data_IF_354798159752
#
_entry.id   IF_354798159752
#
_cell.length_a   1.000
_cell.length_b   1.000
_cell.length_c   1.000
_cell.angle_alpha   90.00
_cell.angle_beta   90.00
_cell.angle_gamma   90.00
#
_symmetry.space_group_name_H-M   'P 1'
#
loop_
_entity.id
_entity.type
_entity.pdbx_description
1 polymer ?
#
# COMPACT_ATOMS: atom_id res chain seq x y z
N UNK A 1 -57.68 58.51 -10.41
CA UNK A 1 -58.06 57.47 -9.85
C UNK A 1 -57.59 56.48 -8.66
N UNK A 2 -57.68 56.00 -7.61
CA UNK A 2 -57.29 55.84 -6.64
C UNK A 2 -56.03 54.48 -6.69
N UNK A 3 -55.64 54.99 -5.68
CA UNK A 3 -55.25 53.73 -5.01
C UNK A 3 -56.25 52.89 -3.62
N UNK A 4 -55.75 52.33 -2.63
CA UNK A 4 -55.02 51.86 -2.20
C UNK A 4 -54.94 50.42 -1.77
N UNK A 5 -53.64 50.08 -1.05
CA UNK A 5 -53.41 50.38 0.89
C UNK A 5 -52.21 49.40 0.73
N UNK A 6 -51.49 49.82 1.64
CA UNK A 6 -50.92 49.51 3.27
C UNK A 6 -50.32 48.16 3.12
N UNK A 7 -49.32 47.87 4.25
CA UNK A 7 -49.24 48.53 5.61
C UNK A 7 -47.56 48.47 5.65
N UNK A 8 -46.84 49.30 6.03
CA UNK A 8 -46.25 50.03 7.21
C UNK A 8 -45.61 48.39 8.41
N UNK A 9 -45.00 48.06 9.01
CA UNK A 9 -43.73 49.40 9.72
C UNK A 9 -42.58 48.38 9.85
N UNK A 10 -41.34 48.49 10.23
CA UNK A 10 -40.54 49.29 11.39
C UNK A 10 -40.22 48.49 12.16
N UNK A 11 -39.11 48.17 12.66
CA UNK A 11 -38.75 48.28 14.13
C UNK A 11 -37.48 47.00 14.54
N UNK A 12 -36.75 47.18 14.07
CA UNK A 12 -35.37 47.69 15.94
C UNK A 12 -36.29 46.88 16.63
N UNK A 13 -34.95 46.10 16.79
CA UNK A 13 -34.04 46.24 18.68
C UNK A 13 -33.54 44.53 18.19
N UNK A 14 -31.87 44.89 18.25
CA UNK A 14 -31.08 44.63 19.42
C UNK A 14 -31.20 43.69 20.24
N UNK A 15 -30.06 42.70 19.47
CA UNK A 15 -29.84 41.96 20.74
C UNK A 15 -28.25 41.75 20.01
N UNK A 16 -27.75 42.34 20.69
CA UNK A 16 -26.47 42.25 21.97
C UNK A 16 -25.11 41.33 21.36
N UNK A 17 -24.08 41.89 21.02
CA UNK A 17 -22.78 41.20 21.38
C UNK A 17 -22.92 40.02 22.38
N UNK A 18 -22.31 38.75 21.66
CA UNK A 18 -21.69 37.72 22.83
C UNK A 18 -20.61 38.00 22.77
N UNK A 19 -19.81 38.74 22.97
CA UNK A 19 -17.96 38.43 23.51
C UNK A 19 -18.49 37.03 23.98
N UNK A 20 -17.41 36.49 23.23
CA UNK A 20 -16.84 35.29 24.07
C UNK A 20 -15.74 35.71 24.52
N UNK A 21 -15.69 36.34 25.98
CA UNK A 21 -14.78 36.16 26.60
C UNK A 21 -14.14 34.99 27.08
N UNK A 22 -12.86 34.18 26.38
CA UNK A 22 -12.14 33.28 26.39
C UNK A 22 -11.02 33.88 28.13
N UNK A 23 -11.35 33.77 29.19
CA UNK A 23 -10.53 33.42 30.37
C UNK A 23 -9.40 32.86 29.97
N UNK A 24 -8.87 32.61 29.69
CA UNK A 24 -7.32 32.05 29.97
C UNK A 24 -7.00 32.55 31.71
N UNK A 25 -7.51 31.73 32.30
CA UNK A 25 -6.05 31.79 33.50
C UNK A 25 -5.15 31.08 33.24
N UNK A 26 -4.11 31.70 32.98
CA UNK A 26 -2.95 31.35 32.67
C UNK A 26 -2.58 31.24 34.27
N UNK A 27 -2.18 30.13 34.70
CA UNK A 27 -1.13 29.76 35.95
C UNK A 27 0.10 30.06 35.36
N UNK A 28 0.30 30.82 36.44
CA UNK A 28 1.42 31.68 36.16
C UNK A 28 2.52 30.65 37.20
N UNK A 29 3.36 29.94 36.33
CA UNK A 29 4.45 29.58 36.50
C UNK A 29 5.69 29.87 35.74
N UNK A 30 6.03 31.04 36.94
CA UNK A 30 7.62 32.23 37.07
C UNK A 30 8.74 30.94 36.10
N UNK A 31 8.78 31.32 34.81
CA UNK A 31 10.16 30.86 34.68
C UNK A 31 10.66 31.88 33.91
N UNK A 32 11.46 32.77 34.91
CA UNK A 32 12.64 33.81 34.61
C UNK A 32 13.44 33.18 33.38
N UNK A 33 13.56 34.31 32.73
CA UNK A 33 14.62 34.51 31.77
C UNK A 33 15.81 34.55 31.41
N UNK A 34 16.50 33.55 31.56
CA UNK A 34 17.62 33.65 30.96
C UNK A 34 18.22 33.32 29.85
N UNK A 35 18.85 34.40 29.08
CA UNK A 35 20.07 34.01 27.96
C UNK A 35 19.33 33.08 27.09
N UNK A 36 19.49 34.10 26.09
CA UNK A 36 19.51 33.25 24.37
C UNK A 36 21.42 33.55 24.49
N UNK A 37 21.66 31.97 24.79
CA UNK A 37 23.02 31.40 24.06
C UNK A 37 23.03 29.87 23.59
N UNK A 38 23.22 29.47 22.39
CA UNK A 38 22.89 28.48 21.28
C UNK A 38 21.70 27.34 21.34
N UNK A 39 21.02 28.01 19.90
CA UNK A 39 19.66 27.04 19.19
C UNK A 39 20.29 25.61 19.16
N UNK A 40 21.56 25.61 19.30
CA UNK A 40 21.98 24.28 18.86
C UNK A 40 21.94 23.08 19.84
N UNK A 41 21.72 23.95 21.30
CA UNK A 41 21.64 22.56 22.39
C UNK A 41 20.52 22.43 22.73
N UNK A 42 19.63 23.11 22.13
CA UNK A 42 18.03 22.13 22.23
C UNK A 42 17.40 21.05 21.19
N UNK A 43 17.99 21.25 20.08
CA UNK A 43 17.56 20.27 19.10
C UNK A 43 18.61 18.64 19.53
N UNK A 44 19.65 18.70 20.63
CA UNK A 44 20.56 18.05 20.94
C UNK A 44 19.70 17.38 22.21
N UNK A 45 19.41 17.78 22.71
CA UNK A 45 18.21 17.75 24.14
C UNK A 45 16.87 17.03 23.76
N UNK A 46 16.22 17.28 22.79
CA UNK A 46 14.77 16.54 22.35
C UNK A 46 15.51 15.26 21.70
N UNK A 47 16.49 15.19 20.99
CA UNK A 47 16.97 13.43 20.20
C UNK A 47 17.41 12.56 21.28
N UNK A 48 18.25 13.27 22.92
CA UNK A 48 18.92 12.50 23.73
C UNK A 48 17.55 12.02 24.67
N UNK A 49 16.41 12.52 24.61
CA UNK A 49 15.38 12.50 25.89
C UNK A 49 14.72 11.40 25.08
N UNK A 50 14.27 11.23 23.83
CA UNK A 50 13.56 10.45 23.04
C UNK A 50 14.07 9.08 23.22
N UNK A 51 15.39 8.76 23.02
CA UNK A 51 16.56 7.67 23.02
C UNK A 51 16.15 6.41 24.26
N UNK A 52 15.53 6.53 25.18
CA UNK A 52 15.94 6.07 26.37
C UNK A 52 14.53 5.59 27.42
N UNK A 53 13.16 5.89 26.44
CA UNK A 53 11.98 4.88 26.95
C UNK A 53 11.49 4.49 25.37
N UNK A 54 12.23 3.52 24.99
CA UNK A 54 11.63 2.34 24.45
C UNK A 54 11.90 0.78 24.94
N UNK A 55 11.65 0.76 25.91
CA UNK A 55 12.05 -0.38 26.57
C UNK A 55 10.90 -1.32 26.96
N UNK A 56 10.06 -1.43 25.87
CA UNK A 56 8.78 -2.16 26.37
C UNK A 56 8.68 -3.58 26.00
N UNK A 57 8.80 -4.38 26.49
CA UNK A 57 8.80 -6.17 26.79
C UNK A 57 7.78 -6.84 25.51
N UNK A 58 8.45 -7.42 24.09
CA UNK A 58 8.06 -7.52 23.17
C UNK A 58 6.57 -8.25 23.69
N UNK A 59 5.47 -7.58 23.50
CA UNK A 59 3.86 -8.45 23.70
C UNK A 59 3.73 -9.22 22.93
N UNK A 60 3.18 -10.53 23.52
CA UNK A 60 2.93 -11.53 23.04
C UNK A 60 1.95 -11.82 21.73
N UNK A 61 1.33 -10.56 21.59
CA UNK A 61 0.57 -10.59 19.91
C UNK A 61 1.74 -9.99 18.87
N UNK A 62 2.47 -9.29 19.25
CA UNK A 62 3.77 -9.01 18.15
C UNK A 62 4.39 -10.35 17.97
N UNK A 63 4.89 -11.18 19.20
CA UNK A 63 5.76 -12.37 18.84
C UNK A 63 4.89 -12.76 17.13
N UNK A 64 3.58 -13.38 17.97
CA UNK A 64 2.83 -14.49 16.90
C UNK A 64 2.50 -13.76 15.82
N UNK A 65 3.22 -12.42 15.63
CA UNK A 65 2.66 -11.99 14.00
C UNK A 65 3.77 -11.79 13.22
N UNK A 66 4.73 -11.74 14.38
CA UNK A 66 6.42 -11.77 14.26
C UNK A 66 6.00 -13.45 13.14
N UNK A 67 6.02 -14.59 13.88
CA UNK A 67 6.38 -15.94 13.43
C UNK A 67 5.14 -15.70 12.41
N UNK A 68 3.99 -15.42 12.32
CA UNK A 68 2.94 -15.48 10.72
C UNK A 68 3.30 -14.81 10.08
N UNK A 69 4.42 -13.85 9.84
CA UNK A 69 5.22 -13.20 8.81
C UNK A 69 6.30 -13.60 8.02
N UNK A 70 6.99 -14.57 9.11
CA UNK A 70 8.14 -15.11 8.79
C UNK A 70 7.63 -16.11 8.37
N UNK A 71 6.75 -17.00 8.28
CA UNK A 71 6.25 -18.28 7.77
C UNK A 71 5.51 -18.20 6.42
N UNK A 72 4.87 -16.81 6.39
CA UNK A 72 4.28 -16.07 4.94
C UNK A 72 5.41 -16.12 3.96
N UNK A 73 6.71 -15.69 4.50
CA UNK A 73 7.72 -14.94 3.68
C UNK A 73 8.47 -16.29 3.18
N UNK A 74 8.97 -17.29 4.38
CA UNK A 74 8.88 -18.77 3.76
C UNK A 74 7.99 -19.24 2.72
N UNK A 75 7.06 -19.14 3.10
CA UNK A 75 5.77 -19.59 2.16
C UNK A 75 5.57 -19.60 0.67
N UNK A 76 6.25 -17.93 0.67
CA UNK A 76 6.25 -17.81 -1.27
C UNK A 76 7.65 -17.98 -1.33
N UNK A 77 8.95 -18.19 -0.47
CA UNK A 77 10.04 -19.03 -1.11
C UNK A 77 10.06 -20.23 -1.29
N UNK A 78 9.07 -21.03 -0.74
CA UNK A 78 8.71 -22.50 -1.16
C UNK A 78 7.38 -22.54 -2.35
N UNK A 79 7.05 -21.29 -2.67
CA UNK A 79 6.05 -21.57 -3.53
C UNK A 79 7.30 -20.97 -4.59
N UNK A 80 8.15 -20.09 -5.34
CA UNK A 80 9.00 -20.11 -5.81
C UNK A 80 9.66 -22.16 -6.45
N UNK A 81 10.20 -22.31 -5.32
CA UNK A 81 10.54 -23.89 -5.82
C UNK A 81 9.47 -24.87 -5.83
N UNK A 82 8.42 -24.93 -5.59
CA UNK A 82 7.46 -25.61 -6.37
C UNK A 82 7.19 -25.08 -7.72
N UNK A 83 6.68 -23.50 -7.91
CA UNK A 83 6.51 -23.09 -9.41
C UNK A 83 8.15 -23.87 -10.44
N UNK A 84 9.42 -23.51 -10.12
CA UNK A 84 10.59 -24.08 -10.53
C UNK A 84 10.53 -25.65 -10.62
N UNK A 85 10.22 -26.19 -9.63
CA UNK A 85 9.90 -28.05 -9.82
C UNK A 85 8.68 -28.36 -11.10
N UNK A 86 7.85 -27.30 -10.96
CA UNK A 86 6.12 -28.31 -11.74
C UNK A 86 5.78 -27.13 -12.63
N UNK A 87 6.35 -26.13 -13.32
CA UNK A 87 5.81 -25.43 -14.71
C UNK A 87 7.33 -25.89 -15.65
N UNK A 88 6.16 -26.13 -16.89
CA UNK A 88 7.19 -26.62 -18.09
C UNK A 88 7.76 -24.84 -18.49
N UNK A 89 6.71 -24.07 -18.54
CA UNK A 89 7.01 -22.88 -19.30
C UNK A 89 8.17 -22.08 -18.55
N UNK A 90 9.25 -22.02 -19.86
CA UNK A 90 10.35 -20.98 -19.72
C UNK A 90 9.76 -19.58 -19.89
N UNK A 91 10.68 -18.34 -19.50
CA UNK A 91 10.47 -17.45 -19.56
C UNK A 91 9.60 -16.34 -18.92
N UNK A 92 9.06 -15.37 -19.42
CA UNK A 92 8.02 -14.38 -18.53
C UNK A 92 7.03 -14.35 -18.01
N UNK A 93 6.50 -15.46 -18.07
CA UNK A 93 5.49 -16.27 -16.95
C UNK A 93 5.77 -16.26 -15.83
N UNK A 94 7.25 -17.44 -15.81
CA UNK A 94 7.90 -17.52 -14.62
C UNK A 94 7.98 -16.62 -13.88
N UNK A 95 9.19 -15.54 -14.77
CA UNK A 95 10.03 -14.58 -13.78
C UNK A 95 8.84 -13.64 -13.52
N UNK A 96 7.49 -12.92 -13.77
CA UNK A 96 6.82 -12.30 -13.41
C UNK A 96 6.12 -13.00 -12.06
N UNK A 97 5.96 -13.99 -11.94
CA UNK A 97 5.02 -14.33 -10.87
C UNK A 97 6.04 -14.82 -10.13
N UNK A 98 7.16 -15.30 -10.24
CA UNK A 98 8.89 -15.26 -9.25
C UNK A 98 8.96 -13.89 -8.47
N UNK A 99 9.28 -12.91 -9.91
CA UNK A 99 9.33 -11.74 -9.10
C UNK A 99 8.47 -11.31 -8.02
N UNK A 100 7.34 -11.58 -8.29
CA UNK A 100 6.43 -10.59 -7.39
C UNK A 100 6.52 -11.69 -5.95
N UNK A 101 6.66 -12.79 -6.18
CA UNK A 101 6.41 -13.68 -4.73
C UNK A 101 7.94 -13.24 -3.66
N UNK A 102 8.75 -13.16 -4.89
CA UNK A 102 10.23 -12.60 -3.74
C UNK A 102 9.45 -10.69 -3.08
N UNK A 103 9.16 -10.32 -3.96
CA UNK A 103 8.68 -8.61 -3.72
C UNK A 103 7.74 -9.05 -2.60
N UNK A 104 6.42 -9.67 -2.71
CA UNK A 104 5.84 -10.11 -1.49
C UNK A 104 6.42 -10.86 -0.18
N UNK A 105 7.37 -11.53 -0.65
CA UNK A 105 8.35 -12.55 0.44
C UNK A 105 8.96 -11.15 1.26
N UNK A 106 9.76 -10.57 0.58
CA UNK A 106 10.61 -9.09 0.96
C UNK A 106 9.92 -8.52 2.00
N UNK A 107 8.53 -8.12 1.49
CA UNK A 107 7.66 -7.38 1.84
C UNK A 107 7.31 -8.18 3.69
N UNK A 108 6.65 -9.09 3.63
CA UNK A 108 6.31 -10.05 5.09
C UNK A 108 7.74 -10.17 5.82
N UNK A 109 9.19 -10.40 5.22
CA UNK A 109 10.21 -10.30 6.34
C UNK A 109 10.12 -8.97 6.58
N UNK A 110 10.15 -7.90 5.97
CA UNK A 110 10.14 -6.55 6.33
C UNK A 110 9.55 -5.91 7.54
N UNK A 111 8.22 -6.74 6.97
CA UNK A 111 7.58 -6.36 8.35
C UNK A 111 7.79 -7.20 9.33
N UNK A 112 8.01 -8.77 9.78
CA UNK A 112 8.60 -8.99 10.77
C UNK A 112 9.67 -8.74 10.80
N UNK A 113 10.85 -8.08 10.47
CA UNK A 113 11.77 -7.41 11.22
C UNK A 113 11.57 -6.28 11.99
N UNK A 114 10.38 -5.68 11.43
CA UNK A 114 9.78 -4.86 12.25
C UNK A 114 9.42 -4.82 14.05
N UNK A 115 9.12 -6.24 14.22
CA UNK A 115 9.36 -6.77 15.87
C UNK A 115 10.76 -6.60 16.78
N UNK A 116 12.25 -6.04 15.54
CA UNK A 116 13.44 -5.65 16.32
C UNK A 116 13.99 -4.57 16.00
N UNK A 117 14.82 -3.78 17.07
CA UNK A 117 15.04 -2.81 17.02
C UNK A 117 16.13 -2.23 16.03
N UNK A 118 16.03 -2.76 15.11
CA UNK A 118 16.65 -2.10 13.72
C UNK A 118 16.29 -0.74 12.76
N UNK A 119 15.99 0.56 13.23
CA UNK A 119 15.42 0.90 12.86
C UNK A 119 16.01 1.95 11.41
N UNK A 120 17.17 2.33 11.44
CA UNK A 120 17.49 2.73 10.16
C UNK A 120 17.41 1.83 8.69
N UNK A 121 17.63 0.74 9.21
CA UNK A 121 17.73 -0.52 8.17
C UNK A 121 16.12 -0.52 7.65
N UNK A 122 14.83 -0.89 9.19
CA UNK A 122 13.79 -0.65 8.73
C UNK A 122 12.96 0.58 7.89
N UNK A 123 13.97 1.94 8.06
CA UNK A 123 13.25 2.92 7.17
C UNK A 123 13.36 2.65 5.54
N UNK A 124 14.64 2.33 5.32
CA UNK A 124 15.35 2.12 3.95
C UNK A 124 14.52 0.53 3.47
N UNK A 125 14.39 -0.17 4.18
CA UNK A 125 14.06 -1.40 3.79
C UNK A 125 11.83 -1.10 3.79
N UNK A 126 11.49 0.01 4.40
CA UNK A 126 9.89 -0.08 4.37
C UNK A 126 9.82 0.63 2.70
N UNK A 127 10.48 1.83 2.77
CA UNK A 127 10.85 2.71 1.17
C UNK A 127 10.68 1.45 0.10
N UNK A 128 11.59 0.64 0.33
CA UNK A 128 11.89 -0.28 -1.05
C UNK A 128 11.10 -1.40 -0.75
N UNK A 129 10.23 -1.66 0.18
CA UNK A 129 8.75 -2.42 0.22
C UNK A 129 7.64 -1.40 -0.72
N UNK A 130 7.67 0.02 -0.46
CA UNK A 130 6.24 0.54 -1.18
C UNK A 130 6.53 0.30 -2.71
N UNK A 131 7.93 0.63 -3.13
CA UNK A 131 8.09 0.77 -4.36
C UNK A 131 8.25 -0.78 -5.21
N UNK A 132 8.71 -1.10 -4.72
CA UNK A 132 8.19 -3.36 -5.36
C UNK A 132 6.85 -2.97 -5.79
N UNK A 133 5.57 -2.71 -4.14
CA UNK A 133 4.29 -3.22 -4.17
C UNK A 133 4.08 -2.31 -5.27
N UNK A 134 4.44 -0.85 -5.54
CA UNK A 134 3.87 0.08 -6.99
C UNK A 134 4.05 -0.45 -8.11
N UNK A 135 5.60 -0.96 -8.59
CA UNK A 135 5.70 -1.81 -9.95
C UNK A 135 5.32 -3.25 -9.96
N UNK A 136 5.58 -3.72 -8.74
CA UNK A 136 5.23 -5.23 -9.26
C UNK A 136 3.88 -6.33 -9.46
N UNK A 137 3.02 -5.02 -8.84
CA UNK A 137 1.09 -5.16 -9.16
C UNK A 137 1.18 -5.10 -10.55
N UNK A 138 1.99 -4.21 -11.63
CA UNK A 138 1.45 -3.96 -12.73
C UNK A 138 2.08 -4.99 -13.80
N UNK A 139 3.20 -5.34 -13.30
CA UNK A 139 3.64 -6.65 -13.99
C UNK A 139 2.76 -8.38 -14.03
N UNK A 140 1.26 -8.15 -13.23
CA UNK A 140 0.33 -9.12 -13.43
C UNK A 140 -0.73 -8.95 -14.07
N UNK A 141 -1.09 -7.72 -14.90
CA UNK A 141 -1.43 -7.40 -15.70
C UNK A 141 -1.74 -8.39 -16.61
N UNK A 142 -0.31 -8.02 -17.62
CA UNK A 142 0.02 -8.79 -18.87
C UNK A 142 0.18 -10.26 -18.55
N UNK A 143 0.85 -10.88 -17.09
CA UNK A 143 0.57 -12.15 -17.34
C UNK A 143 -0.34 -12.82 -17.14
N UNK A 144 -1.58 -12.41 -16.88
CA UNK A 144 -2.77 -12.96 -16.68
C UNK A 144 -3.50 -12.62 -18.32
N UNK A 145 -3.57 -11.66 -18.56
CA UNK A 145 -3.95 -11.86 -20.46
C UNK A 145 -2.67 -12.82 -20.93
N UNK A 146 -1.26 -13.06 -20.85
CA UNK A 146 -0.57 -13.60 -21.46
C UNK A 146 -1.08 -15.24 -21.69
N UNK A 147 -1.15 -15.10 -19.77
CA UNK A 147 -1.90 -16.94 -19.56
C UNK A 147 -2.99 -17.06 -20.30
N UNK A 148 -4.21 -16.05 -20.39
CA UNK A 148 -5.32 -16.21 -20.83
C UNK A 148 -5.54 -16.87 -22.20
N UNK A 149 -4.34 -16.19 -22.99
CA UNK A 149 -4.09 -16.03 -24.14
C UNK A 149 -3.26 -17.65 -25.13
N UNK A 150 -2.21 -17.93 -23.61
CA UNK A 150 -1.82 -19.35 -23.95
C UNK A 150 -2.29 -20.31 -24.10
N UNK A 151 -3.57 -20.28 -22.63
CA UNK A 151 -4.23 -21.22 -22.51
C UNK A 151 -5.36 -21.19 -23.46
N UNK A 152 -5.69 -20.54 -23.89
CA UNK A 152 -6.92 -19.96 -24.98
C UNK A 152 -6.44 -19.10 -25.60
N UNK A 153 -6.41 -19.56 -27.88
CA UNK A 153 -5.98 -18.70 -28.29
C UNK A 153 -7.22 -17.87 -29.02
N UNK A 154 -7.80 -16.95 -28.24
CA UNK A 154 -8.54 -16.12 -29.21
C UNK A 154 -7.51 -14.89 -29.63
N UNK A 155 -7.51 -14.99 -30.67
CA UNK A 155 -5.95 -14.24 -31.74
C UNK A 155 -6.69 -13.16 -31.33
N UNK A 156 -7.65 -12.27 -31.15
CA UNK A 156 -7.02 -10.96 -31.42
C UNK A 156 -7.02 -10.18 -30.05
N UNK A 157 -8.33 -10.52 -29.26
CA UNK A 157 -8.16 -9.21 -27.77
C UNK A 157 -7.17 -9.67 -26.93
N UNK A 158 -7.08 -11.33 -26.98
CA UNK A 158 -5.98 -11.45 -25.55
C UNK A 158 -4.35 -11.21 -26.34
N UNK A 159 -3.93 -10.96 -27.27
CA UNK A 159 -2.70 -10.57 -27.40
C UNK A 159 -2.85 -9.16 -27.48
N UNK A 160 -3.98 -8.23 -27.85
CA UNK A 160 -4.04 -6.69 -27.84
C UNK A 160 -3.94 -6.56 -26.42
N UNK A 161 -4.67 -7.32 -25.81
CA UNK A 161 -4.56 -7.43 -23.76
C UNK A 161 -2.98 -7.69 -23.56
N UNK A 162 -2.43 -8.14 -24.22
CA UNK A 162 -1.26 -8.84 -23.47
C UNK A 162 -0.14 -7.41 -23.44
N UNK A 163 -0.21 -6.75 -25.03
CA UNK A 163 0.22 -5.46 -25.69
C UNK A 163 -0.09 -4.35 -24.76
N UNK A 164 -1.27 -4.18 -24.67
CA UNK A 164 -1.78 -2.85 -23.19
C UNK A 164 -1.39 -3.38 -22.13
N UNK A 165 -1.26 -4.49 -21.42
CA UNK A 165 -0.70 -4.65 -20.25
C UNK A 165 0.70 -4.94 -20.14
N UNK A 166 1.58 -4.92 -20.93
CA UNK A 166 3.01 -4.89 -21.08
C UNK A 166 3.65 -3.44 -21.22
N UNK A 167 2.79 -2.29 -22.14
CA UNK A 167 2.47 -0.64 -22.40
C UNK A 167 2.39 -0.47 -20.91
N UNK A 168 1.24 -0.48 -20.53
CA UNK A 168 1.53 -0.42 -19.10
C UNK A 168 1.85 -0.88 -17.61
N UNK A 169 2.49 -1.48 -17.89
CA UNK A 169 3.34 -2.25 -16.81
C UNK A 169 4.50 -1.70 -16.75
N UNK A 170 5.12 -1.29 -18.24
CA UNK A 170 6.44 -0.45 -18.46
C UNK A 170 6.17 0.99 -17.92
N UNK A 171 5.08 1.41 -18.25
CA UNK A 171 4.75 2.69 -18.05
C UNK A 171 4.57 3.29 -16.71
N UNK A 172 4.28 2.54 -15.81
CA UNK A 172 3.91 2.67 -13.79
C UNK A 172 5.07 2.60 -14.00
N UNK A 173 6.22 1.37 -14.60
CA UNK A 173 7.63 1.17 -13.72
C UNK A 173 8.65 2.54 -13.99
N UNK A 174 8.37 2.95 -15.46
CA UNK A 174 9.39 3.99 -15.50
C UNK A 174 8.60 5.29 -14.96
N UNK A 175 7.50 5.44 -14.62
CA UNK A 175 7.00 6.40 -14.44
C UNK A 175 7.66 6.69 -12.53
N UNK A 176 7.09 5.73 -11.98
CA UNK A 176 7.66 5.66 -10.07
C UNK A 176 9.15 5.43 -10.87
N UNK A 177 10.17 4.76 -11.09
CA UNK A 177 11.59 5.64 -11.61
C UNK A 177 12.05 6.59 -11.65
N UNK A 178 11.44 7.39 -12.90
CA UNK A 178 11.53 8.90 -12.96
C UNK A 178 11.42 9.32 -11.93
N UNK A 179 10.41 9.61 -10.96
CA UNK A 179 9.43 10.07 -9.95
C UNK A 179 11.09 9.57 -8.75
N UNK A 180 11.54 8.82 -8.19
CA UNK A 180 12.81 8.43 -7.67
C UNK A 180 14.33 9.34 -7.99
N UNK A 181 14.20 9.43 -9.59
CA UNK A 181 15.02 10.15 -9.83
C UNK A 181 14.77 11.72 -9.65
N UNK A 182 13.72 12.34 -10.21
CA UNK A 182 13.16 13.67 -9.84
C UNK A 182 13.41 13.78 -8.47
N UNK A 183 12.98 13.18 -7.80
CA UNK A 183 13.53 13.10 -6.03
C UNK A 183 14.73 13.46 -5.80
N UNK A 184 15.47 12.44 -6.13
CA UNK A 184 16.89 12.41 -5.93
C UNK A 184 17.75 14.03 -6.09
N UNK A 185 17.36 14.39 -7.60
CA UNK A 185 17.91 15.25 -8.16
C UNK A 185 17.16 16.64 -7.46
N UNK A 186 15.84 16.73 -6.69
CA UNK A 186 15.38 18.20 -6.91
C UNK A 186 14.85 18.51 -5.30
N UNK A 187 14.83 16.92 -4.63
CA UNK A 187 14.47 16.85 -3.44
C UNK A 187 12.29 17.59 -3.37
N UNK A 188 12.38 17.00 -2.15
CA UNK A 188 10.77 17.32 -1.87
C UNK A 188 9.61 18.76 -2.50
N UNK A 189 8.95 18.89 -3.21
CA UNK A 189 8.91 20.30 -3.83
C UNK A 189 7.88 20.89 -2.57
N UNK A 190 8.35 22.75 -2.88
CA UNK A 190 7.64 22.73 -1.56
C UNK A 190 5.76 22.96 -1.39
N UNK A 191 5.65 23.04 -2.29
CA UNK A 191 3.83 22.38 -2.06
C UNK A 191 4.10 20.99 -1.49
N UNK A 192 4.64 20.20 -1.59
CA UNK A 192 4.58 19.15 -0.62
C UNK A 192 5.32 18.99 0.62
N UNK A 193 5.46 20.48 1.15
CA UNK A 193 5.91 20.56 2.67
C UNK A 193 4.47 21.82 3.09
N UNK A 194 4.11 22.23 2.17
CA UNK A 194 3.37 23.43 3.08
C UNK A 194 1.97 23.39 1.80
N UNK A 195 0.88 23.10 2.72
CA UNK A 195 -0.26 23.31 1.78
C UNK A 195 -0.88 25.02 1.35
N UNK A 196 -0.03 25.67 1.79
CA UNK A 196 -0.25 27.26 1.50
C UNK A 196 0.04 27.17 0.36
N UNK A 197 0.93 26.89 -0.46
CA UNK A 197 1.74 26.57 -2.22
C UNK A 197 0.95 26.19 -2.86
N UNK A 198 0.75 26.81 -3.61
CA UNK A 198 -0.21 25.80 -5.00
C UNK A 198 0.74 24.96 -5.98
N UNK A 199 0.27 24.11 -6.01
CA UNK A 199 1.13 22.96 -6.70
C UNK A 199 1.60 23.24 -8.28
N UNK A 200 2.66 23.27 -8.92
CA UNK A 200 3.07 23.91 -9.87
C UNK A 200 2.92 22.21 -11.32
N UNK A 201 2.94 23.02 -12.03
CA UNK A 201 2.74 21.78 -13.18
C UNK A 201 4.40 20.95 -13.25
N UNK A 202 4.54 19.82 -12.19
CA UNK A 202 5.35 19.08 -12.32
C UNK A 202 5.70 18.73 -10.73
N UNK A 203 5.16 19.40 -10.08
CA UNK A 203 5.28 19.07 -8.66
C UNK A 203 4.49 17.83 -7.62
N UNK A 204 3.74 18.23 -8.74
CA UNK A 204 2.26 16.27 -8.38
C UNK A 204 3.54 15.28 -8.63
N UNK A 205 5.03 15.56 -9.29
CA UNK A 205 5.86 14.41 -9.70
C UNK A 205 6.60 14.20 -8.80
N UNK A 206 7.34 14.86 -7.71
CA UNK A 206 8.12 13.98 -6.90
C UNK A 206 7.62 14.34 -5.38
N UNK A 207 5.95 14.78 -5.49
CA UNK A 207 5.45 15.00 -4.14
C UNK A 207 4.65 13.84 -3.81
N UNK A 208 4.90 12.69 -4.74
CA UNK A 208 3.89 11.40 -4.87
C UNK A 208 5.34 10.16 -4.73
N UNK A 209 6.51 10.42 -5.19
CA UNK A 209 8.16 9.56 -4.91
C UNK A 209 7.88 8.83 -3.81
N UNK A 210 8.15 7.44 -4.09
CA UNK A 210 8.39 6.24 -2.89
C UNK A 210 9.25 6.11 -2.40
N UNK A 211 10.58 6.16 -3.25
CA UNK A 211 11.57 5.99 -1.85
C UNK A 211 11.89 7.49 -1.68
N UNK A 212 11.97 8.50 -2.53
CA UNK A 212 12.21 9.46 -2.23
C UNK A 212 11.36 10.69 -0.78
N UNK A 213 10.25 10.40 -0.92
CA UNK A 213 9.41 11.33 -0.13
C UNK A 213 9.92 10.77 1.22
N UNK A 214 9.60 11.45 2.13
CA UNK A 214 9.23 11.49 4.06
C UNK A 214 8.66 10.22 4.07
N UNK A 215 9.67 9.51 5.22
CA UNK A 215 8.73 8.42 5.55
C UNK A 215 8.25 8.72 7.68
N UNK A 216 7.80 8.30 7.98
CA UNK A 216 7.89 8.14 9.33
C UNK A 216 8.19 6.90 9.86
N UNK A 217 8.09 6.70 11.08
CA UNK A 217 7.55 5.82 12.14
C UNK A 217 6.19 5.67 12.38
N UNK A 218 5.34 4.64 12.03
CA UNK A 218 4.08 4.36 12.48
C UNK A 218 3.69 4.94 13.97
N UNK A 219 3.85 5.46 14.67
CA UNK A 219 3.66 5.52 16.06
C UNK A 219 2.85 4.81 16.99
N UNK A 220 1.73 5.00 16.36
CA UNK A 220 0.02 3.72 16.57
C UNK A 220 0.32 2.73 16.92
N UNK A 221 0.80 2.37 15.48
CA UNK A 221 1.15 1.00 15.15
C UNK A 221 2.45 0.41 15.79
N UNK A 222 3.21 0.91 16.14
CA UNK A 222 4.51 0.84 17.15
C UNK A 222 3.73 0.55 18.58
N UNK A 223 2.71 1.65 19.36
CA UNK A 223 2.02 1.81 20.87
C UNK A 223 1.06 0.29 20.47
N UNK A 224 0.52 0.37 19.83
CA UNK A 224 -0.27 -1.26 19.65
C UNK A 224 0.13 -2.68 19.43
N UNK A 225 0.94 -2.65 18.51
CA UNK A 225 1.76 -3.84 18.26
C UNK A 225 3.50 -3.96 18.55
N UNK A 226 3.77 -3.35 19.07
CA UNK A 226 5.39 -3.40 19.71
C UNK A 226 6.50 -3.01 18.50
N UNK A 227 5.49 -3.11 17.31
CA UNK A 227 6.48 -3.08 16.14
C UNK A 227 7.04 -1.83 15.54
N UNK A 228 7.89 -2.07 14.85
CA UNK A 228 8.43 -0.61 14.19
C UNK A 228 8.29 -0.82 12.27
N UNK A 229 6.93 -0.28 12.04
CA UNK A 229 7.13 -0.12 10.74
C UNK A 229 6.73 1.25 10.23
N UNK A 230 7.41 1.57 8.69
CA UNK A 230 7.92 2.56 7.95
C UNK A 230 6.78 3.12 7.04
N UNK A 231 5.84 4.22 7.23
CA UNK A 231 4.65 4.48 6.06
C UNK A 231 5.39 5.81 5.84
N UNK A 232 4.56 6.20 4.50
CA UNK A 232 4.79 7.81 4.01
C UNK A 232 4.22 8.91 5.15
N UNK A 233 4.96 9.98 4.83
CA UNK A 233 4.34 10.57 5.73
C UNK A 233 2.83 11.52 5.38
N UNK A 234 2.89 11.52 4.23
CA UNK A 234 1.80 11.65 3.84
C UNK A 234 0.65 10.37 2.34
N UNK A 235 -0.49 10.72 2.67
CA UNK A 235 -1.26 9.18 2.24
C UNK A 235 -0.43 9.75 0.73
N UNK A 236 -0.41 8.27 -0.42
CA UNK A 236 0.41 9.04 -1.58
C UNK A 236 -1.30 8.28 -2.32
N UNK A 237 -1.50 9.15 -3.48
CA UNK A 237 -2.95 8.43 -4.03
C UNK A 237 -2.08 7.76 -4.95
N UNK A 238 -2.83 6.14 -5.53
CA UNK A 238 -2.23 5.64 -6.75
C UNK A 238 -1.53 4.63 -6.21
N UNK A 239 -0.76 4.38 -5.12
CA UNK A 239 -0.07 3.06 -4.58
C UNK A 239 -1.24 1.90 -5.17
N UNK A 240 -2.29 1.86 -4.69
CA UNK A 240 -3.25 0.80 -4.66
C UNK A 240 -3.56 0.58 -6.43
N UNK A 241 -3.58 1.33 -7.16
CA UNK A 241 -4.27 1.15 -8.05
C UNK A 241 -3.94 0.20 -8.80
N UNK A 242 -2.21 0.02 -9.12
CA UNK A 242 -1.96 -1.24 -9.87
C UNK A 242 -2.21 -2.64 -9.39
N UNK A 243 -2.41 -2.19 -7.75
CA UNK A 243 -2.68 -3.90 -7.21
C UNK A 243 -4.50 -4.38 -7.24
N UNK A 244 -5.31 -3.23 -7.55
CA UNK A 244 -6.74 -3.57 -8.22
C UNK A 244 -7.05 -3.70 -9.73
N UNK A 245 -5.94 -2.64 -10.19
CA UNK A 245 -6.17 -3.43 -11.73
C UNK A 245 -6.36 -5.05 -12.43
N UNK A 246 -4.84 -4.90 -11.26
CA UNK A 246 -4.07 -6.73 -11.55
C UNK A 246 -5.10 -7.73 -11.39
N UNK A 247 -5.79 -7.09 -10.22
CA UNK A 247 -6.87 -7.99 -9.30
C UNK A 247 -8.11 -8.32 -10.23
N UNK A 248 -8.96 -7.24 -10.97
CA UNK A 248 -9.65 -6.96 -11.83
C UNK A 248 -9.32 -8.05 -13.24
N UNK A 249 -7.83 -7.87 -13.83
CA UNK A 249 -7.45 -8.75 -14.89
C UNK A 249 -7.53 -10.08 -14.75
N UNK A 250 -6.91 -10.34 -13.26
CA UNK A 250 -6.86 -11.55 -13.43
C UNK A 250 -8.49 -12.37 -13.17
N UNK A 251 -9.40 -11.52 -12.35
CA UNK A 251 -10.87 -11.50 -12.18
C UNK A 251 -11.35 -12.20 -14.07
N UNK A 252 -11.77 -11.15 -14.42
CA UNK A 252 -11.78 -11.06 -16.30
C UNK A 252 -11.01 -12.34 -16.69
N UNK A 253 -9.57 -12.82 -16.31
CA UNK A 253 -8.91 -13.45 -17.04
C UNK A 253 -9.68 -14.84 -16.74
N UNK A 254 -9.68 -15.09 -15.67
CA UNK A 254 -11.12 -16.65 -15.00
C UNK A 254 -12.05 -16.48 -15.20
N UNK A 255 -13.00 -15.68 -15.49
CA UNK A 255 -14.36 -15.57 -16.04
C UNK A 255 -13.99 -15.90 -17.59
N UNK A 256 -13.33 -15.59 -18.44
CA UNK A 256 -12.95 -15.95 -19.78
C UNK A 256 -12.34 -17.27 -19.84
N UNK A 257 -11.90 -18.21 -18.76
CA UNK A 257 -11.44 -19.06 -19.13
C UNK A 257 -12.53 -20.12 -18.46
N UNK A 258 -13.44 -19.77 -17.75
CA UNK A 258 -14.30 -20.93 -16.92
C UNK A 258 -15.07 -21.43 -18.27
N UNK A 259 -15.43 -21.26 -19.60
CA UNK A 259 -16.45 -21.95 -20.61
C UNK A 259 -15.55 -23.23 -21.23
N UNK A 260 -14.42 -23.20 -20.51
CA UNK A 260 -13.69 -24.22 -21.38
C UNK A 260 -13.51 -25.65 -20.73
N UNK A 261 -13.87 -25.92 -19.65
CA UNK A 261 -13.84 -26.53 -18.66
C UNK A 261 -13.11 -26.70 -17.54
N UNK A 262 -12.54 -25.44 -17.96
CA UNK A 262 -10.95 -25.55 -17.20
C UNK A 262 -11.25 -25.16 -15.71
N UNK A 263 -10.54 -25.49 -14.49
CA UNK A 263 -10.72 -25.53 -13.32
C UNK A 263 -10.59 -23.56 -13.09
N UNK A 264 -11.52 -22.94 -12.42
CA UNK A 264 -11.81 -21.46 -12.13
C UNK A 264 -10.77 -20.98 -10.82
N UNK A 265 -9.33 -20.90 -11.09
CA UNK A 265 -8.50 -21.30 -9.92
C UNK A 265 -8.54 -19.94 -10.03
N UNK A 266 -8.45 -19.37 -11.34
CA UNK A 266 -7.79 -17.58 -11.18
C UNK A 266 -9.15 -17.12 -10.69
N UNK A 267 -10.21 -17.56 -10.94
CA UNK A 267 -10.89 -16.77 -10.68
C UNK A 267 -11.47 -16.86 -9.29
N UNK A 268 -11.37 -17.91 -8.18
CA UNK A 268 -11.19 -17.91 -6.92
C UNK A 268 -10.12 -17.47 -5.92
N UNK A 269 -8.95 -17.69 -6.59
CA UNK A 269 -8.28 -16.89 -6.18
C UNK A 269 -8.46 -15.39 -6.31
N UNK A 270 -8.73 -14.80 -7.01
CA UNK A 270 -8.89 -13.67 -7.15
C UNK A 270 -10.00 -12.93 -6.36
N UNK A 271 -10.86 -13.47 -6.13
CA UNK A 271 -12.09 -13.61 -5.66
C UNK A 271 -11.79 -13.42 -3.99
N UNK A 272 -10.94 -14.32 -3.66
CA UNK A 272 -10.49 -14.92 -2.02
C UNK A 272 -9.27 -13.41 -1.74
N UNK A 273 -8.58 -13.01 -2.66
CA UNK A 273 -7.92 -11.72 -2.45
C UNK A 273 -9.12 -10.51 -2.38
N UNK A 274 -10.12 -10.31 -3.36
CA UNK A 274 -10.61 -9.37 -3.16
C UNK A 274 -11.43 -9.40 -1.77
N UNK A 275 -12.27 -10.59 -1.89
CA UNK A 275 -13.31 -10.64 0.00
C UNK A 275 -11.76 -10.44 1.03
N UNK A 276 -10.95 -10.74 0.86
CA UNK A 276 -9.68 -10.71 2.15
C UNK A 276 -9.13 -9.31 2.35
N UNK A 277 -9.17 -8.63 1.02
CA UNK A 277 -9.28 -6.57 0.99
C UNK A 277 -10.70 -6.11 1.77
N UNK A 278 -11.40 -6.37 1.63
CA UNK A 278 -12.62 -6.06 1.30
C UNK A 278 -13.06 -6.12 2.83
N UNK A 279 -12.90 -7.30 3.55
CA UNK A 279 -12.73 -7.41 5.11
C UNK A 279 -12.01 -6.91 5.65
N UNK A 280 -10.59 -6.52 5.39
CA UNK A 280 -9.61 -5.60 6.22
C UNK A 280 -10.34 -4.12 5.91
N UNK A 281 -11.30 -3.42 4.96
CA UNK A 281 -11.81 -2.32 4.90
C UNK A 281 -12.94 -1.83 5.85
N UNK A 282 -13.31 -3.13 6.16
CA UNK A 282 -14.90 -3.22 6.84
C UNK A 282 -14.50 -3.15 8.40
N UNK A 283 -13.44 -3.39 9.00
CA UNK A 283 -12.68 -4.12 9.87
C UNK A 283 -12.12 -2.71 10.05
N UNK A 284 -11.62 -1.91 9.59
CA UNK A 284 -11.57 -0.70 9.90
C UNK A 284 -12.42 0.50 10.45
N UNK A 285 -13.29 -0.17 9.84
CA UNK A 285 -14.45 0.82 9.90
C UNK A 285 -15.44 0.47 10.99
N UNK A 286 -15.30 -0.83 11.59
CA UNK A 286 -16.05 -1.36 12.61
C UNK A 286 -14.85 -1.07 13.82
N UNK A 287 -13.87 -1.02 14.24
CA UNK A 287 -12.71 -0.76 14.65
C UNK A 287 -12.25 0.30 15.66
N UNK A 288 -13.00 1.50 14.73
CA UNK A 288 -12.57 2.98 14.57
C UNK A 288 -14.41 3.29 15.49
N UNK A 289 -14.75 1.87 16.43
CA UNK A 289 -15.93 2.45 17.46
C UNK A 289 -15.22 2.10 18.98
N UNK A 290 -14.51 0.97 18.88
CA UNK A 290 -13.94 0.54 19.85
C UNK A 290 -12.33 -0.58 20.10
N UNK A 291 -11.00 0.20 20.88
CA UNK A 291 -10.10 -0.05 21.29
C UNK A 291 -10.13 -1.04 21.18
N UNK A 292 -9.54 -2.07 20.36
CA UNK A 292 -8.65 -3.79 20.96
C UNK A 292 -7.87 -4.03 20.33
N UNK A 293 -6.46 -4.39 20.96
CA UNK A 293 -5.26 -4.48 20.69
C UNK A 293 -4.86 -5.83 19.69
N UNK A 294 -5.72 -6.03 18.73
CA UNK A 294 -5.09 -6.60 17.30
C UNK A 294 -6.41 -6.36 16.22
N UNK A 295 -6.36 -4.70 16.39
CA UNK A 295 -7.42 -4.48 15.14
C UNK A 295 -6.88 -4.21 13.94
N UNK A 296 -5.18 -3.83 13.91
CA UNK A 296 -4.59 -3.66 12.56
C UNK A 296 -3.70 -5.01 11.92
N UNK A 297 -3.66 -5.92 12.82
CA UNK A 297 -2.79 -7.14 12.58
C UNK A 297 -3.00 -8.13 11.99
N UNK A 298 -4.48 -8.39 12.48
CA UNK A 298 -5.66 -9.22 11.99
C UNK A 298 -6.03 -9.13 10.64
N UNK A 299 -6.54 -8.29 10.20
CA UNK A 299 -6.98 -7.43 8.67
C UNK A 299 -5.64 -7.66 7.88
N UNK A 300 -4.60 -7.04 7.95
CA UNK A 300 -2.96 -7.33 7.10
C UNK A 300 -2.86 -8.99 7.11
N UNK A 301 -2.97 -9.70 8.02
CA UNK A 301 -2.91 -10.79 7.90
C UNK A 301 -3.74 -11.36 6.88
N UNK A 302 -5.15 -11.69 7.01
CA UNK A 302 -5.79 -11.94 6.34
C UNK A 302 -5.71 -11.70 4.98
N UNK A 303 -5.46 -10.35 4.23
CA UNK A 303 -5.12 -9.68 3.12
C UNK A 303 -3.84 -10.10 2.83
N UNK A 304 -2.51 -10.47 3.17
CA UNK A 304 -1.37 -11.43 2.92
C UNK A 304 -1.58 -12.81 2.47
N UNK A 305 -2.57 -13.30 3.75
CA UNK A 305 -3.16 -15.03 3.18
C UNK A 305 -3.90 -15.00 2.06
N UNK A 306 -4.82 -14.28 1.83
CA UNK A 306 -5.79 -14.42 0.52
C UNK A 306 -4.59 -13.47 -0.85
N UNK A 307 -3.56 -12.74 -0.43
CA UNK A 307 -2.93 -12.39 -2.07
C UNK A 307 -1.92 -13.67 -1.53
N UNK A 308 -1.38 -14.64 -1.18
CA UNK A 308 -0.52 -16.03 -1.11
C UNK A 308 -1.59 -17.15 -1.78
N UNK A 309 -2.94 -17.64 -1.01
CA UNK A 309 -3.76 -18.29 -1.77
C UNK A 309 -4.50 -17.56 -3.46
N UNK A 310 -4.16 -16.27 -3.36
CA UNK A 310 -4.03 -16.15 -5.00
C UNK A 310 -3.19 -16.15 -5.80
N UNK A 311 -1.70 -16.47 -5.61
CA UNK A 311 -0.70 -16.91 -6.88
C UNK A 311 -0.77 -18.56 -6.29
N UNK A 312 -1.01 -18.97 -5.03
CA UNK A 312 -1.32 -20.37 -5.50
C UNK A 312 -2.51 -20.68 -6.42
N UNK A 313 -3.40 -20.62 -6.28
CA UNK A 313 -4.31 -20.59 -7.34
C UNK A 313 -3.58 -20.23 -9.08
N UNK A 314 -3.33 -19.07 -8.86
CA UNK A 314 -2.77 -18.53 -10.28
C UNK A 314 -1.35 -19.67 -10.94
N UNK A 315 -0.76 -20.15 -10.16
CA UNK A 315 0.21 -21.15 -10.32
C UNK A 315 -0.75 -22.48 -10.58
N UNK A 316 -1.60 -23.31 -9.89
CA UNK A 316 -2.29 -24.29 -10.16
C UNK A 316 -2.95 -23.63 -11.70
N UNK A 317 -3.52 -22.59 -11.95
CA UNK A 317 -4.06 -22.11 -13.32
C UNK A 317 -3.10 -23.23 -14.37
N UNK A 318 -1.93 -22.26 -14.00
CA UNK A 318 -0.39 -22.36 -15.45
C UNK A 318 -0.05 -23.50 -15.59
N UNK A 319 -0.42 -24.45 -14.26
CA UNK A 319 -0.35 -25.73 -14.19
C UNK A 319 -1.29 -26.63 -14.75
N UNK A 320 -2.73 -26.49 -14.82
CA UNK A 320 -3.75 -26.76 -15.55
C UNK A 320 -3.59 -26.35 -16.66
N UNK A 321 -2.41 -25.82 -17.30
CA UNK A 321 -2.85 -25.11 -18.40
C UNK A 321 -2.29 -25.71 -19.56
N UNK A 322 -0.66 -26.01 -19.00
CA UNK A 322 0.75 -26.73 -19.44
C UNK A 322 0.06 -28.12 -19.44
N UNK A 323 -0.58 -28.67 -18.69
CA UNK A 323 -1.07 -30.10 -18.33
C UNK A 323 -2.00 -30.96 -19.90
N UNK A 324 -2.81 -29.64 -19.89
CA UNK A 324 -4.05 -29.49 -21.15
C UNK A 324 -2.94 -29.46 -22.71
N UNK A 325 -2.14 -28.57 -22.61
CA UNK A 325 -1.06 -28.45 -23.85
C UNK A 325 -0.05 -29.87 -23.78
N UNK A 326 -0.40 -30.43 -23.04
CA UNK A 326 0.99 -31.04 -23.40
C UNK A 326 2.50 -31.47 -22.75
N UNK A 327 2.39 -30.31 -21.82
CA UNK A 327 3.78 -30.05 -21.17
C UNK A 327 4.23 -28.49 -21.23
N UNK A 328 4.21 -27.73 -22.81
CA UNK A 328 4.77 -26.30 -23.35
C UNK A 328 3.16 -25.42 -23.77
N UNK A 329 3.75 -24.55 -23.07
CA UNK A 329 2.21 -23.33 -23.51
C UNK A 329 2.97 -22.81 -24.87
N UNK A 330 1.92 -22.78 -26.16
CA UNK A 330 2.38 -21.85 -27.12
C UNK A 330 2.21 -20.36 -26.64
N UNK A 331 3.78 -19.72 -27.50
CA UNK A 331 3.41 -18.36 -27.51
C UNK A 331 2.37 -17.61 -27.85
N UNK A 332 1.96 -16.50 -27.20
CA UNK A 332 0.64 -15.86 -27.75
C UNK A 332 1.47 -15.50 -28.77
N UNK A 333 0.72 -15.57 -30.16
CA UNK A 333 1.11 -14.34 -31.90
C UNK A 333 0.11 -13.81 -31.83
#
# INVERSE_FOLDING_TARGET
MPGPDQEHMSSMSSMSSMDCEVSIELCEAVRTRRGLDSLDSLDTQVDEEKGQEIQEFPRPAGQVATVLYLALALGHLLLIQVQWQGTATEGSLFLVLSGLQVCLAFEAAVYAAGGFSWLPFLEAAGRMRLLLGATAWAWLLPWAAELHCRCRPAPGTALLATQQGYALAYFVSAFFALREICFVLRGEPPSALDRSQQPRLGDCLPSNAVLGGQFRLDKAELEETGRAVFVPSRARSGLGISSGLALVAHLAAGLALRPSGWPGWLLSGGLVALLARRFGTVWDLWDAKGSKLGAHEVPRLVCRAGEFCWLLCALWQLRACEAEAGGALAECK
#
